data_IF_728441492886
#
_entry.id   IF_728441492886
#
_cell.length_a   1.000
_cell.length_b   1.000
_cell.length_c   1.000
_cell.angle_alpha   90.00
_cell.angle_beta   90.00
_cell.angle_gamma   90.00
#
_symmetry.space_group_name_H-M   'P 1'
#
loop_
_entity.id
_entity.type
_entity.pdbx_description
1 polymer ?
#
# COMPACT_ATOMS: atom_id res chain seq x y z
N UNK A 1 -16.96 18.13 22.98
CA UNK A 1 -17.04 17.26 22.21
C UNK A 1 -15.43 17.51 21.33
N UNK A 2 -14.79 16.39 21.48
CA UNK A 2 -13.31 16.85 21.00
C UNK A 2 -13.86 15.69 19.12
N UNK A 3 -13.70 17.21 18.76
CA UNK A 3 -13.30 16.90 17.40
C UNK A 3 -11.77 16.08 17.39
N UNK A 4 -11.33 14.82 17.02
CA UNK A 4 -10.55 14.33 16.71
C UNK A 4 -9.63 15.05 15.43
N UNK A 5 -9.14 15.70 15.57
CA UNK A 5 -8.58 16.07 14.04
C UNK A 5 -8.14 15.49 13.74
N UNK A 6 -8.22 14.70 12.16
CA UNK A 6 -7.88 13.51 11.86
C UNK A 6 -6.40 14.27 11.27
N UNK A 7 -5.37 14.23 11.96
CA UNK A 7 -4.23 14.35 10.99
C UNK A 7 -3.76 13.70 10.20
N UNK A 8 -5.12 14.30 9.18
CA UNK A 8 -5.22 14.11 7.57
C UNK A 8 -3.73 14.48 6.61
N UNK A 9 -2.68 13.58 6.89
CA UNK A 9 -1.75 13.26 5.92
C UNK A 9 -2.06 13.31 4.56
N UNK A 10 -3.04 14.15 4.09
CA UNK A 10 -3.72 14.28 2.68
C UNK A 10 -4.10 13.32 2.38
N UNK A 11 -4.69 12.23 2.93
CA UNK A 11 -4.22 10.63 2.54
C UNK A 11 -5.74 9.81 2.36
N UNK A 12 -6.30 9.86 3.82
CA UNK A 12 -7.53 9.04 3.43
C UNK A 12 -8.75 9.65 2.97
N UNK A 13 -8.62 10.96 2.30
CA UNK A 13 -9.71 11.91 1.75
C UNK A 13 -9.43 11.75 0.67
N UNK A 14 -7.93 12.00 -0.05
CA UNK A 14 -7.30 11.77 -1.21
C UNK A 14 -6.31 10.16 -1.86
N UNK A 15 -6.65 9.17 -1.44
CA UNK A 15 -5.49 8.43 -1.96
C UNK A 15 -5.05 8.46 -3.04
N UNK A 16 -3.65 8.25 -3.01
CA UNK A 16 -2.73 8.02 -4.67
C UNK A 16 -4.03 7.18 -5.49
N UNK A 17 -3.91 6.22 -5.41
CA UNK A 17 -4.67 5.03 -5.77
C UNK A 17 -6.08 4.46 -5.62
N UNK A 18 -6.69 3.95 -5.86
CA UNK A 18 -7.84 3.15 -5.93
C UNK A 18 -8.41 2.17 -6.58
N UNK A 19 -8.95 0.73 -6.09
CA UNK A 19 -9.44 -0.10 -6.67
C UNK A 19 -10.92 -0.34 -6.33
N UNK A 20 -11.80 -1.16 -6.67
CA UNK A 20 -13.49 -1.67 -6.69
C UNK A 20 -12.68 -3.33 -6.47
N UNK A 21 -13.29 -3.90 -5.41
CA UNK A 21 -13.62 -5.39 -5.36
C UNK A 21 -14.98 -5.50 -4.98
N UNK A 22 -15.12 -6.57 -5.12
CA UNK A 22 -16.43 -7.26 -4.89
C UNK A 22 -16.06 -8.41 -4.08
N UNK A 23 -16.83 -8.65 -2.66
CA UNK A 23 -16.36 -10.08 -1.75
C UNK A 23 -17.17 -11.31 -2.66
N UNK A 24 -16.52 -12.42 -3.18
CA UNK A 24 -16.90 -13.32 -3.00
C UNK A 24 -16.86 -14.58 -2.37
N UNK A 25 -18.20 -15.56 -2.92
CA UNK A 25 -18.08 -16.40 -2.26
C UNK A 25 -16.62 -17.39 -1.59
N UNK A 26 -16.27 -16.87 -2.50
CA UNK A 26 -14.83 -17.99 -2.42
C UNK A 26 -13.65 -16.87 -1.35
N UNK A 27 -14.46 -15.64 -0.76
CA UNK A 27 -13.74 -15.08 0.10
C UNK A 27 -14.23 -15.08 0.97
N UNK A 28 -15.29 -16.10 1.28
CA UNK A 28 -16.44 -16.54 2.31
C UNK A 28 -15.76 -16.89 3.23
N UNK A 29 -15.43 -17.03 4.85
CA UNK A 29 -15.15 -18.42 5.35
C UNK A 29 -16.62 -18.90 6.17
N UNK A 30 -16.75 -19.86 7.41
CA UNK A 30 -17.15 -20.71 8.00
C UNK A 30 -18.13 -19.71 8.58
N UNK A 31 -17.68 -18.82 9.33
CA UNK A 31 -18.60 -17.24 10.00
C UNK A 31 -19.60 -16.91 9.49
N UNK A 32 -19.53 -16.86 7.82
CA UNK A 32 -20.14 -15.65 6.93
C UNK A 32 -19.47 -14.76 6.13
N UNK A 33 -17.95 -14.78 6.89
CA UNK A 33 -17.79 -13.21 6.98
C UNK A 33 -16.48 -13.49 6.01
N UNK A 34 -16.13 -12.29 5.28
CA UNK A 34 -14.28 -12.22 4.86
C UNK A 34 -13.54 -12.72 5.73
N UNK A 35 -12.46 -14.23 4.99
CA UNK A 35 -11.82 -14.64 6.16
C UNK A 35 -10.51 -13.75 5.56
N UNK A 36 -9.49 -13.43 6.55
CA UNK A 36 -8.18 -12.67 6.55
C UNK A 36 -7.44 -12.67 5.68
N UNK A 37 -7.34 -13.79 5.27
CA UNK A 37 -6.27 -13.75 3.89
C UNK A 37 -7.22 -12.97 2.38
N UNK A 38 -8.28 -13.02 2.50
CA UNK A 38 -9.03 -12.48 1.21
C UNK A 38 -8.59 -10.64 1.78
N UNK A 39 -8.64 -10.43 2.61
CA UNK A 39 -8.25 -8.52 2.67
C UNK A 39 -6.47 -8.93 2.83
N UNK A 40 -5.72 -9.36 3.09
CA UNK A 40 -4.16 -9.41 2.30
C UNK A 40 -4.27 -9.59 1.28
N UNK A 41 -4.95 -10.39 0.34
CA UNK A 41 -5.07 -10.26 -1.43
C UNK A 41 -5.97 -8.82 -1.53
N UNK A 42 -6.48 -8.17 -1.21
CA UNK A 42 -6.75 -7.25 -1.84
C UNK A 42 -5.46 -6.12 -1.15
N UNK A 43 -5.07 -6.09 -0.27
CA UNK A 43 -3.71 -5.11 0.35
C UNK A 43 -2.52 -5.20 -1.19
N UNK A 44 -2.60 -6.56 -1.35
CA UNK A 44 -1.53 -6.71 -2.04
C UNK A 44 -2.00 -6.68 -3.72
N UNK A 45 -3.37 -6.65 -3.90
CA UNK A 45 -4.03 -6.66 -5.58
C UNK A 45 -3.80 -4.81 -5.79
N UNK A 46 -3.98 -3.99 -4.48
CA UNK A 46 -4.27 -2.53 -4.75
C UNK A 46 -2.50 -2.44 -5.35
N UNK A 47 -1.91 -2.25 -4.81
CA UNK A 47 -0.06 -2.03 -4.54
C UNK A 47 0.05 -2.67 -5.88
N UNK A 48 -0.12 -3.49 -6.55
CA UNK A 48 0.17 -4.35 -8.08
C UNK A 48 -0.35 -3.30 -8.81
N UNK A 49 -1.87 -2.49 -8.85
CA UNK A 49 -2.80 -1.89 -9.56
C UNK A 49 -2.05 -0.64 -9.90
N UNK A 50 -1.36 -0.62 -9.08
CA UNK A 50 -1.23 1.22 -9.00
C UNK A 50 0.34 0.85 -9.50
N UNK A 51 1.51 0.04 -9.38
CA UNK A 51 2.45 -0.24 -9.62
C UNK A 51 2.26 0.34 -11.16
N UNK A 52 1.45 -1.12 -11.70
CA UNK A 52 0.95 -1.01 -13.19
C UNK A 52 0.35 0.56 -13.59
N UNK A 53 -0.26 1.40 -12.88
CA UNK A 53 -1.10 2.40 -13.65
C UNK A 53 0.10 3.18 -13.68
N UNK A 54 1.19 3.49 -12.50
CA UNK A 54 2.47 4.18 -13.05
C UNK A 54 3.31 3.83 -14.20
N UNK A 55 2.99 3.03 -14.70
CA UNK A 55 4.11 2.41 -15.68
C UNK A 55 4.87 1.50 -15.22
N UNK A 56 5.22 0.91 -13.70
CA UNK A 56 5.79 -0.07 -13.42
C UNK A 56 5.34 -1.56 -13.33
N UNK A 57 5.25 -2.08 -14.76
CA UNK A 57 4.87 -3.28 -14.95
C UNK A 57 5.68 -4.40 -14.59
N UNK A 58 5.18 -5.52 -14.57
CA UNK A 58 6.11 -7.03 -14.01
C UNK A 58 8.05 -7.26 -15.36
N UNK A 59 7.29 -6.15 -16.53
CA UNK A 59 8.21 -6.41 -17.50
C UNK A 59 9.27 -5.13 -17.20
N UNK A 60 8.93 -4.10 -16.70
CA UNK A 60 9.45 -3.22 -16.09
C UNK A 60 10.47 -3.03 -15.04
N UNK A 61 9.90 -3.87 -14.17
CA UNK A 61 10.79 -4.29 -13.14
C UNK A 61 12.06 -5.66 -13.40
N UNK A 62 11.72 -6.03 -14.64
CA UNK A 62 12.91 -7.01 -14.90
C UNK A 62 13.71 -5.99 -15.82
N UNK A 63 13.30 -5.42 -16.55
CA UNK A 63 14.34 -4.43 -17.30
C UNK A 63 15.57 -3.38 -16.16
N UNK A 64 14.44 -2.86 -15.00
CA UNK A 64 15.40 -2.70 -14.17
C UNK A 64 16.44 -2.99 -13.63
N UNK A 65 16.08 -4.66 -13.44
CA UNK A 65 16.84 -5.53 -12.45
C UNK A 65 16.26 -5.45 -11.22
N UNK A 66 15.85 -5.09 -11.00
CA UNK A 66 15.49 -4.70 -9.36
C UNK A 66 13.64 -4.92 -9.42
N UNK A 67 12.98 -5.21 -7.88
CA UNK A 67 11.40 -5.09 -7.42
C UNK A 67 11.55 -5.08 -6.23
N UNK A 68 10.42 -4.83 -5.71
CA UNK A 68 9.69 -4.87 -4.23
C UNK A 68 9.25 -5.97 -4.24
N UNK A 69 9.50 -6.22 -2.73
CA UNK A 69 9.65 -7.42 -1.94
C UNK A 69 8.94 -7.00 -0.53
N UNK A 70 7.70 -7.83 -0.06
CA UNK A 70 7.15 -6.90 0.98
C UNK A 70 7.98 -7.89 1.69
N UNK A 71 8.57 -6.55 2.95
CA UNK A 71 8.88 -7.54 4.21
C UNK A 71 8.33 -7.92 5.78
N UNK A 72 7.14 -7.02 5.57
CA UNK A 72 6.28 -7.02 6.78
C UNK A 72 4.73 -5.89 6.32
N UNK A 73 3.40 -6.87 6.91
CA UNK A 73 2.34 -6.43 7.36
C UNK A 73 2.20 -6.28 8.42
N UNK A 74 1.35 -5.12 8.84
CA UNK A 74 0.22 -4.81 10.03
C UNK A 74 -0.84 -4.67 9.17
N UNK A 75 -1.75 -5.41 9.60
CA UNK A 75 -3.11 -5.38 9.54
C UNK A 75 -4.31 -5.70 10.28
N UNK A 76 -5.18 -4.46 10.66
CA UNK A 76 -6.34 -4.39 12.02
C UNK A 76 -7.60 -4.40 10.93
N UNK A 77 -8.27 -5.46 11.81
CA UNK A 77 -9.46 -6.12 11.12
C UNK A 77 -10.57 -5.25 12.11
N UNK A 78 -11.23 -4.48 11.51
CA UNK A 78 -11.85 -2.98 12.25
C UNK A 78 -13.80 -3.59 12.59
N UNK A 79 -13.69 -4.47 11.33
CA UNK A 79 -14.98 -4.44 10.72
C UNK A 79 -15.07 -6.18 9.87
N UNK A 80 -15.86 -6.75 9.83
CA UNK A 80 -15.91 -7.86 9.00
C UNK A 80 -16.85 -7.60 7.91
N UNK A 81 -16.37 -7.82 6.42
CA UNK A 81 -16.71 -7.76 5.48
C UNK A 81 -17.51 -9.43 5.18
N UNK A 82 -18.93 -8.75 4.23
CA UNK A 82 -19.96 -10.00 4.44
C UNK A 82 -20.28 -10.06 2.12
N UNK A 83 -20.38 -11.08 2.02
CA UNK A 83 -20.63 -11.65 0.68
C UNK A 83 -21.44 -10.93 0.16
N UNK A 84 -21.00 -10.30 -1.27
CA UNK A 84 -21.56 -9.22 -2.46
C UNK A 84 -21.28 -8.32 -1.58
N UNK A 85 -21.00 -7.42 -0.90
CA UNK A 85 -20.35 -6.38 -0.75
C UNK A 85 -19.37 -5.86 -1.89
N UNK A 86 -19.83 -4.63 -2.30
CA UNK A 86 -18.52 -3.75 -3.14
C UNK A 86 -17.41 -2.62 -2.00
N UNK A 87 -16.44 -3.08 -1.81
CA UNK A 87 -15.40 -2.56 -1.15
C UNK A 87 -14.26 -1.35 -1.60
N UNK A 88 -14.19 -0.30 -1.72
CA UNK A 88 -13.12 0.54 -2.60
C UNK A 88 -12.01 0.14 -1.44
N UNK A 89 -10.85 -0.22 -2.55
CA UNK A 89 -9.70 -0.40 -1.45
C UNK A 89 -8.64 0.58 -1.77
N UNK A 90 -8.15 2.05 -1.21
CA UNK A 90 -7.54 2.55 -1.00
C UNK A 90 -6.13 2.78 -0.75
N UNK A 91 -5.14 3.17 -1.45
CA UNK A 91 -3.93 3.35 -1.28
C UNK A 91 -2.94 4.31 -1.16
N UNK A 92 -1.63 4.46 -0.49
CA UNK A 92 -0.80 5.48 -0.78
C UNK A 92 0.55 5.08 -0.11
N UNK A 93 1.64 6.38 -0.32
CA UNK A 93 3.05 5.85 0.12
C UNK A 93 3.65 7.06 1.09
N UNK A 94 2.99 6.74 2.51
CA UNK A 94 3.75 8.12 3.21
C UNK A 94 5.08 7.85 3.15
N UNK A 95 5.73 7.23 3.19
CA UNK A 95 7.24 6.91 3.53
C UNK A 95 8.24 6.05 2.70
N UNK A 96 8.89 7.03 2.05
CA UNK A 96 10.14 6.06 1.32
C UNK A 96 11.29 6.72 1.64
N UNK A 97 12.13 5.73 1.80
CA UNK A 97 13.44 5.79 2.65
C UNK A 97 14.39 5.46 1.24
N UNK A 98 15.53 5.31 1.20
CA UNK A 98 16.67 4.71 -0.01
C UNK A 98 16.22 3.28 -0.59
N UNK A 99 15.89 2.62 0.38
CA UNK A 99 15.93 1.15 -0.11
C UNK A 99 14.69 0.50 0.38
N UNK A 100 13.68 1.42 0.94
CA UNK A 100 12.39 0.90 1.60
C UNK A 100 11.20 1.88 1.49
N UNK A 101 9.76 1.15 1.50
CA UNK A 101 8.85 2.35 1.39
C UNK A 101 7.76 1.73 2.53
N UNK A 102 7.13 2.21 2.98
CA UNK A 102 6.40 2.24 3.96
C UNK A 102 4.79 2.83 3.09
N UNK A 103 3.89 1.41 2.67
CA UNK A 103 2.71 2.08 2.21
C UNK A 103 1.84 1.39 2.75
N UNK A 104 0.66 2.70 3.05
CA UNK A 104 -0.84 2.62 3.91
C UNK A 104 -1.91 1.96 3.09
N UNK A 105 -2.74 1.02 3.24
CA UNK A 105 -3.81 0.70 2.88
C UNK A 105 -4.95 0.50 3.65
N UNK A 106 -5.91 1.09 2.97
CA UNK A 106 -7.41 0.81 3.92
C UNK A 106 -9.11 0.22 3.38
N UNK A 107 -9.01 -0.29 3.52
CA UNK A 107 -10.63 -1.11 2.47
C UNK A 107 -11.61 -0.43 3.03
N UNK A 108 -12.65 0.14 2.77
CA UNK A 108 -13.48 1.18 2.92
C UNK A 108 -14.92 0.44 2.38
N UNK A 109 -16.47 0.79 3.15
CA UNK A 109 -17.32 0.43 2.45
C UNK A 109 -17.28 1.96 1.55
N UNK A 110 -19.16 1.68 1.09
CA UNK A 110 -19.30 2.88 0.07
C UNK A 110 -19.90 4.19 0.96
N UNK A 111 -20.19 3.66 2.40
CA UNK A 111 -20.46 4.56 3.53
C UNK A 111 -19.36 5.75 3.90
N UNK A 112 -18.01 5.44 3.51
CA UNK A 112 -16.76 5.37 4.13
C UNK A 112 -16.40 4.89 4.99
N UNK A 113 -16.75 4.31 5.64
CA UNK A 113 -16.97 3.01 6.87
C UNK A 113 -15.57 2.73 6.26
N UNK A 114 -14.46 2.39 7.31
CA UNK A 114 -12.96 1.96 7.42
C UNK A 114 -13.34 -0.18 7.73
N UNK A 115 -13.38 -0.59 6.96
CA UNK A 115 -13.59 -1.91 7.92
C UNK A 115 -11.93 -2.74 8.04
N UNK A 116 -10.67 -1.99 7.19
CA UNK A 116 -9.19 -2.67 7.66
C UNK A 116 -8.48 -1.50 7.40
N UNK A 117 -7.63 -1.57 8.20
CA UNK A 117 -6.20 -0.82 7.78
C UNK A 117 -5.15 -1.33 7.71
N UNK A 118 -4.13 -1.42 6.64
CA UNK A 118 -2.83 -2.31 6.51
C UNK A 118 -1.70 -0.63 6.34
N UNK A 119 -0.46 -1.77 6.93
CA UNK A 119 0.62 -0.99 6.33
C UNK A 119 1.94 -1.91 6.15
N UNK A 120 2.48 -1.85 4.92
CA UNK A 120 2.91 -2.46 4.32
C UNK A 120 4.53 -2.14 4.03
N UNK A 121 5.23 -3.27 4.74
CA UNK A 121 6.97 -2.43 4.39
C UNK A 121 7.18 -3.07 3.33
N UNK A 122 7.74 -2.66 2.36
CA UNK A 122 8.64 -2.76 1.05
C UNK A 122 10.04 -2.70 0.82
N UNK A 123 10.31 -3.44 0.65
CA UNK A 123 12.24 -3.57 0.47
C UNK A 123 12.17 -3.70 -0.96
N UNK A 124 13.41 -2.64 -1.48
CA UNK A 124 13.77 -2.61 -2.76
C UNK A 124 14.86 -3.45 -3.23
N UNK A 125 15.16 -4.75 -4.21
CA UNK A 125 16.02 -5.53 -4.00
C UNK A 125 16.68 -5.99 -5.61
N UNK A 126 18.02 -5.65 -5.60
CA UNK A 126 18.43 -6.27 -6.71
C UNK A 126 18.24 -7.85 -7.30
N UNK A 127 17.71 -8.00 -8.49
CA UNK A 127 16.94 -9.90 -8.39
C UNK A 127 18.29 -10.42 -8.64
N UNK A 128 19.58 -9.97 -9.23
CA UNK A 128 20.24 -10.70 -9.76
C UNK A 128 21.14 -11.31 -8.19
N UNK A 129 21.28 -10.50 -7.49
CA UNK A 129 22.20 -10.13 -6.22
C UNK A 129 21.22 -10.73 -5.17
N UNK A 130 20.26 -10.25 -5.04
CA UNK A 130 19.02 -10.99 -3.67
C UNK A 130 19.58 -9.61 -2.81
N UNK A 131 19.70 -8.76 -2.67
CA UNK A 131 20.23 -7.60 -2.32
C UNK A 131 19.50 -6.06 -2.24
N UNK A 132 18.93 -5.79 -1.03
CA UNK A 132 19.04 -4.37 -0.93
C UNK A 132 19.69 -3.56 -1.61
N UNK A 133 19.23 -2.68 -2.62
CA UNK A 133 19.54 -1.79 -3.09
C UNK A 133 18.52 -0.37 -3.27
N UNK A 134 19.43 0.85 -3.46
CA UNK A 134 18.41 1.74 -3.40
C UNK A 134 17.60 2.00 -4.63
N UNK A 135 16.47 2.25 -4.34
CA UNK A 135 15.26 2.74 -5.43
C UNK A 135 15.78 3.38 -6.20
N UNK A 136 15.66 3.19 -7.71
CA UNK A 136 16.44 4.03 -8.58
C UNK A 136 15.32 5.58 -8.59
N UNK A 137 15.47 6.29 -9.32
CA UNK A 137 15.11 7.52 -9.58
C UNK A 137 14.20 7.61 -10.40
N UNK A 138 13.85 6.70 -11.42
CA UNK A 138 12.85 6.67 -12.67
C UNK A 138 11.17 6.06 -11.72
N UNK A 139 11.70 4.96 -10.05
CA UNK A 139 11.20 4.20 -9.71
C UNK A 139 10.43 5.60 -8.48
N UNK A 140 10.94 5.77 -8.53
CA UNK A 140 10.44 7.60 -6.98
C UNK A 140 9.72 7.95 -7.61
N UNK A 141 10.26 8.62 -8.86
CA UNK A 141 9.25 9.57 -9.55
C UNK A 141 8.11 8.90 -10.68
N UNK A 142 8.07 7.73 -10.90
CA UNK A 142 7.09 6.74 -11.07
C UNK A 142 5.66 7.37 -10.21
N UNK A 143 6.09 6.89 -9.10
CA UNK A 143 5.15 6.99 -7.85
C UNK A 143 4.98 8.04 -6.89
N UNK A 144 5.65 9.07 -7.75
CA UNK A 144 5.62 10.56 -6.76
C UNK A 144 6.09 10.69 -5.12
N UNK A 145 7.18 9.39 -5.36
CA UNK A 145 8.11 9.14 -3.34
C UNK A 145 8.33 10.53 -3.45
N UNK A 146 8.49 10.98 -2.22
CA UNK A 146 9.46 11.43 -1.52
C UNK A 146 10.72 11.31 -1.51
N UNK A 147 12.08 12.21 -2.37
CA UNK A 147 13.27 11.67 -1.99
C UNK A 147 14.17 11.46 -0.91
N UNK A 148 14.44 10.74 -0.56
CA UNK A 148 15.29 10.38 0.86
C UNK A 148 16.35 11.49 1.14
N UNK A 149 16.66 11.87 2.63
CA UNK A 149 17.52 12.73 2.80
C UNK A 149 18.63 12.19 2.53
N UNK A 150 19.61 13.44 1.88
CA UNK A 150 20.83 13.07 1.59
C UNK A 150 22.11 12.99 2.55
N UNK A 151 22.23 12.04 2.83
CA UNK A 151 23.98 11.67 3.16
C UNK A 151 24.33 12.48 4.19
N UNK A 152 24.15 13.70 5.07
CA UNK A 152 25.22 14.73 5.38
C UNK A 152 24.04 15.96 5.98
N UNK A 153 23.15 15.94 5.25
CA UNK A 153 22.11 17.08 5.44
C UNK A 153 21.64 16.85 7.37
N UNK A 154 21.98 18.25 8.07
CA UNK A 154 22.40 18.15 9.32
C UNK A 154 20.40 18.17 9.91
N UNK A 155 19.90 17.40 10.66
CA UNK A 155 18.40 17.40 11.30
C UNK A 155 17.95 19.20 11.31
N UNK A 156 17.47 19.71 10.75
CA UNK A 156 16.38 20.99 11.00
C UNK A 156 15.84 20.45 12.18
N UNK A 157 16.42 20.87 13.29
CA UNK A 157 15.39 20.69 14.49
C UNK A 157 14.50 22.16 14.62
N UNK A 158 13.37 21.97 14.68
CA UNK A 158 12.28 22.33 14.37
C UNK A 158 11.49 21.98 15.98
#
# INVERSE_FOLDING_TARGET
MDEAEDTRGGTQENPAFSILVEVSAGDIDVLGHANNVAYLKWVQAVAVAHSEAVGLTFERYREIGGVFVVSRHEIDYLRSALRGEKLLVCTWIPIAMAAKVVRKTEVRRDTGEVVVRAQTTWGFIDVARQRPVRIPDGVREAFGMPRPPRKGSPAVDE
#
